data_IF_678672671067
#
_entry.id   IF_678672671067
#
_cell.length_a   1.000
_cell.length_b   1.000
_cell.length_c   1.000
_cell.angle_alpha   90.00
_cell.angle_beta   90.00
_cell.angle_gamma   90.00
#
_symmetry.space_group_name_H-M   'P 1'
#
loop_
_entity.id
_entity.type
_entity.pdbx_description
1 polymer ?
#
# COMPACT_ATOMS: atom_id res chain seq x y z
N UNK A 1 6.07 3.76 -12.24
CA UNK A 1 4.83 4.05 -13.73
C UNK A 1 3.76 5.06 -12.96
N UNK A 2 2.99 5.68 -13.80
CA UNK A 2 1.70 5.81 -13.34
C UNK A 2 0.94 6.24 -14.85
N UNK A 3 -0.32 6.55 -14.54
CA UNK A 3 -1.22 6.44 -15.99
C UNK A 3 -0.67 6.97 -17.13
N UNK A 4 -0.21 8.01 -16.87
CA UNK A 4 0.27 8.68 -18.30
C UNK A 4 1.43 7.73 -19.13
N UNK A 5 1.96 6.88 -18.72
CA UNK A 5 2.88 5.76 -19.05
C UNK A 5 1.82 4.87 -19.57
N UNK A 6 0.75 4.75 -19.10
CA UNK A 6 -0.03 2.99 -19.68
C UNK A 6 -0.95 3.98 -20.79
N UNK A 7 -1.14 5.50 -20.55
CA UNK A 7 -1.47 6.05 -21.73
C UNK A 7 -1.06 5.68 -23.20
N UNK A 8 0.15 6.16 -22.99
CA UNK A 8 1.38 6.33 -24.22
C UNK A 8 1.40 5.53 -24.78
N UNK A 9 1.54 4.18 -23.76
CA UNK A 9 1.63 2.88 -24.46
C UNK A 9 0.36 1.97 -25.12
N UNK A 10 -1.21 2.18 -24.91
CA UNK A 10 -2.05 2.11 -25.39
C UNK A 10 -2.24 3.38 -26.83
N UNK A 11 -1.65 4.22 -26.91
CA UNK A 11 -1.84 4.99 -28.30
C UNK A 11 -0.85 4.78 -28.91
N UNK A 12 -0.10 4.10 -28.38
CA UNK A 12 1.25 3.59 -29.61
C UNK A 12 2.56 4.84 -29.73
N UNK A 13 2.28 5.86 -28.20
CA UNK A 13 3.06 7.11 -28.28
C UNK A 13 4.38 6.92 -27.38
N UNK A 14 5.20 7.75 -27.14
CA UNK A 14 6.73 7.91 -26.69
C UNK A 14 6.34 7.98 -25.69
N UNK A 15 7.74 7.29 -24.80
CA UNK A 15 8.23 7.76 -23.28
C UNK A 15 9.35 9.07 -23.58
N UNK A 16 9.48 9.78 -22.84
CA UNK A 16 10.51 11.15 -22.97
C UNK A 16 10.77 11.14 -21.91
N UNK A 17 12.39 10.54 -21.67
CA UNK A 17 13.12 10.67 -20.43
C UNK A 17 14.04 11.63 -20.25
N UNK A 18 14.04 12.50 -19.00
CA UNK A 18 14.61 14.00 -18.83
C UNK A 18 15.63 13.95 -17.77
N UNK A 19 16.58 14.40 -17.46
CA UNK A 19 17.18 15.07 -16.25
C UNK A 19 16.57 15.33 -15.23
N UNK A 20 16.39 15.16 -14.17
CA UNK A 20 15.35 16.17 -13.36
C UNK A 20 16.01 17.45 -12.70
N UNK A 21 17.11 17.28 -13.10
CA UNK A 21 18.22 18.95 -12.82
C UNK A 21 17.41 20.19 -14.03
N UNK A 22 16.88 19.27 -14.86
CA UNK A 22 16.38 20.42 -16.41
C UNK A 22 14.56 20.40 -16.27
N UNK A 23 13.95 19.85 -15.59
CA UNK A 23 12.76 19.87 -15.72
C UNK A 23 12.20 20.08 -14.00
N UNK A 24 12.05 20.98 -13.34
CA UNK A 24 11.49 21.78 -12.12
C UNK A 24 9.98 21.46 -11.83
N UNK A 25 9.68 20.51 -10.75
CA UNK A 25 8.23 20.59 -10.01
C UNK A 25 7.88 18.96 -10.49
N UNK A 26 8.43 18.91 -11.79
CA UNK A 26 8.19 17.34 -12.47
C UNK A 26 7.99 15.89 -11.51
N UNK A 27 9.74 15.80 -10.15
CA UNK A 27 9.58 14.69 -10.11
C UNK A 27 8.34 15.06 -8.49
N UNK A 28 8.00 16.15 -8.03
CA UNK A 28 6.99 16.46 -6.39
C UNK A 28 6.15 15.94 -7.53
N UNK A 29 5.18 16.60 -8.56
CA UNK A 29 4.32 16.43 -9.21
C UNK A 29 4.18 14.97 -9.60
N UNK A 30 4.90 13.78 -9.79
CA UNK A 30 4.86 12.44 -9.94
C UNK A 30 4.00 11.60 -9.24
N UNK A 31 4.53 12.40 -7.58
CA UNK A 31 3.91 11.75 -6.43
C UNK A 31 2.42 11.76 -5.88
N UNK A 32 2.63 13.36 -6.19
CA UNK A 32 1.82 14.17 -5.59
C UNK A 32 0.50 14.50 -6.55
N UNK A 33 0.46 14.74 -7.36
CA UNK A 33 -0.33 15.62 -8.39
C UNK A 33 -0.15 15.61 -9.73
N UNK A 34 -1.09 14.14 -10.24
CA UNK A 34 -1.04 13.95 -11.81
C UNK A 34 -1.49 14.25 -13.10
N UNK A 35 -2.53 15.15 -12.34
CA UNK A 35 -2.49 16.59 -13.75
C UNK A 35 -1.61 17.20 -13.80
N UNK A 36 -1.15 17.48 -12.72
CA UNK A 36 -0.27 18.97 -12.56
C UNK A 36 1.58 17.81 -13.32
N UNK A 37 1.69 17.03 -13.00
CA UNK A 37 2.39 16.30 -13.43
C UNK A 37 2.48 15.57 -15.18
N UNK A 38 1.23 15.33 -15.27
CA UNK A 38 0.89 15.39 -17.08
C UNK A 38 1.39 16.44 -17.82
N UNK A 39 0.77 17.80 -17.33
CA UNK A 39 0.61 19.16 -17.75
C UNK A 39 2.31 19.60 -17.98
N UNK A 40 3.27 19.37 -16.86
CA UNK A 40 4.74 19.34 -17.13
C UNK A 40 5.52 18.89 -17.95
N UNK A 41 4.74 17.16 -17.73
CA UNK A 41 5.59 16.12 -18.61
C UNK A 41 5.75 16.91 -20.27
N UNK A 42 4.48 16.87 -20.79
CA UNK A 42 4.14 17.53 -22.10
C UNK A 42 4.56 18.70 -22.17
N UNK A 43 4.72 19.96 -21.07
CA UNK A 43 5.51 21.33 -21.67
C UNK A 43 6.72 21.16 -21.92
N UNK A 44 7.37 20.25 -20.95
CA UNK A 44 8.84 19.61 -21.00
C UNK A 44 8.77 18.85 -22.21
N UNK A 45 8.40 18.02 -22.61
CA UNK A 45 8.39 17.25 -23.94
C UNK A 45 8.21 18.20 -25.51
N UNK A 46 7.15 19.22 -25.28
CA UNK A 46 7.39 20.44 -26.17
C UNK A 46 8.69 21.09 -25.99
N UNK A 47 9.35 21.30 -25.42
CA UNK A 47 10.54 21.94 -25.29
C UNK A 47 12.08 21.54 -26.30
N UNK A 48 12.55 22.69 -26.46
CA UNK A 48 13.38 22.63 -27.27
C UNK A 48 14.67 22.96 -26.75
N UNK A 49 14.70 23.30 -25.33
CA UNK A 49 15.33 23.65 -24.46
C UNK A 49 16.28 22.98 -23.82
N UNK A 50 15.58 21.74 -23.46
CA UNK A 50 15.36 20.69 -22.53
C UNK A 50 16.19 19.30 -23.16
N UNK A 51 17.50 19.03 -22.64
CA UNK A 51 17.66 17.89 -22.87
C UNK A 51 17.03 16.56 -22.46
N UNK A 52 16.36 15.73 -23.50
CA UNK A 52 15.81 14.61 -23.48
C UNK A 52 16.51 13.41 -24.79
N UNK A 53 16.05 12.20 -24.37
CA UNK A 53 15.61 10.91 -25.21
C UNK A 53 14.30 10.30 -24.70
N UNK A 54 13.72 10.25 -26.39
CA UNK A 54 12.37 9.72 -26.32
C UNK A 54 12.31 8.40 -26.71
N UNK A 55 11.95 7.26 -26.17
CA UNK A 55 11.35 6.04 -26.81
C UNK A 55 10.38 5.44 -27.33
N UNK A 56 9.98 4.33 -27.91
CA UNK A 56 8.37 4.23 -28.45
C UNK A 56 7.98 3.49 -26.89
N UNK A 57 6.67 3.84 -26.48
CA UNK A 57 6.25 3.26 -25.39
C UNK A 57 6.34 1.85 -25.24
N UNK A 58 6.29 1.23 -26.38
CA UNK A 58 6.35 -0.30 -26.77
C UNK A 58 7.35 -0.84 -26.33
N UNK A 59 8.81 -0.34 -26.65
CA UNK A 59 9.59 -0.46 -26.86
C UNK A 59 10.40 -0.13 -25.12
N UNK A 60 10.21 0.50 -24.06
CA UNK A 60 10.36 0.68 -22.59
C UNK A 60 9.51 -0.87 -22.30
N UNK A 61 8.40 -0.72 -22.75
CA UNK A 61 7.62 -1.71 -21.56
C UNK A 61 8.26 -3.24 -22.31
N UNK A 62 8.40 -3.39 -23.25
CA UNK A 62 8.79 -4.83 -23.84
C UNK A 62 10.40 -5.28 -23.01
N UNK A 63 11.16 -4.12 -22.90
CA UNK A 63 12.72 -3.99 -22.34
C UNK A 63 12.30 -4.19 -20.74
N UNK A 64 11.40 -3.69 -20.09
CA UNK A 64 10.80 -4.06 -18.88
C UNK A 64 10.74 -5.24 -18.36
N UNK A 65 9.66 -5.83 -19.09
CA UNK A 65 9.15 -7.05 -19.11
C UNK A 65 9.86 -7.86 -19.86
N UNK A 66 10.77 -8.21 -20.61
CA UNK A 66 12.08 -8.79 -20.71
C UNK A 66 13.15 -9.07 -19.63
N UNK A 67 13.69 -7.99 -18.97
CA UNK A 67 14.34 -8.03 -17.46
C UNK A 67 13.57 -8.39 -16.74
N UNK A 68 12.09 -8.48 -16.63
CA UNK A 68 11.67 -8.92 -15.18
C UNK A 68 11.99 -10.60 -15.74
N UNK A 69 11.16 -10.66 -16.85
CA UNK A 69 11.29 -12.65 -17.32
C UNK A 69 12.52 -12.60 -17.15
N UNK A 70 13.84 -12.19 -17.04
CA UNK A 70 15.40 -13.09 -17.28
C UNK A 70 15.62 -12.81 -15.87
N UNK A 71 15.22 -11.94 -15.27
CA UNK A 71 16.38 -11.73 -14.06
C UNK A 71 15.67 -11.83 -12.53
N UNK A 72 14.05 -11.20 -12.71
CA UNK A 72 13.38 -11.57 -11.55
C UNK A 72 13.74 -10.47 -11.03
N UNK A 73 14.55 -9.61 -11.06
CA UNK A 73 14.77 -8.40 -10.15
C UNK A 73 14.16 -7.21 -10.19
N UNK A 74 13.61 -6.79 -11.90
CA UNK A 74 12.82 -6.05 -11.30
C UNK A 74 11.52 -5.88 -11.05
N UNK A 75 10.81 -4.82 -10.29
CA UNK A 75 9.36 -4.78 -9.60
C UNK A 75 8.70 -3.21 -10.75
N UNK A 76 7.59 -3.67 -9.87
CA UNK A 76 7.04 -2.46 -11.03
C UNK A 76 5.77 -1.70 -9.88
N UNK A 77 6.09 -0.58 -9.38
CA UNK A 77 5.48 0.39 -8.63
C UNK A 77 4.29 1.55 -9.87
N UNK A 78 3.41 1.11 -9.20
CA UNK A 78 2.16 2.41 -10.11
C UNK A 78 2.07 3.46 -8.94
N UNK A 79 2.69 4.65 -8.86
CA UNK A 79 2.62 5.36 -7.93
C UNK A 79 1.55 6.53 -7.58
N UNK A 80 0.64 6.63 -9.09
CA UNK A 80 -0.98 6.67 -8.87
C UNK A 80 -1.56 6.06 -7.95
N UNK A 81 -1.52 4.58 -8.12
CA UNK A 81 -2.50 3.72 -7.32
C UNK A 81 -2.11 3.22 -5.72
N UNK A 82 -0.17 3.70 -5.62
CA UNK A 82 -0.16 3.38 -4.17
C UNK A 82 -0.48 4.32 -2.94
N UNK A 83 -0.75 6.04 -4.14
CA UNK A 83 -1.32 6.71 -3.40
C UNK A 83 -2.76 6.80 -3.02
N UNK A 84 -3.26 6.96 -4.26
CA UNK A 84 -4.88 6.76 -4.30
C UNK A 84 -5.50 5.54 -4.03
N UNK A 85 -5.09 4.62 -3.93
CA UNK A 85 -6.10 3.15 -3.58
C UNK A 85 -5.15 2.47 -1.83
N UNK A 86 -3.91 3.28 -1.41
CA UNK A 86 -2.89 2.61 -0.31
C UNK A 86 -3.78 3.31 0.89
N UNK A 87 -3.61 3.16 2.00
CA UNK A 87 -3.96 3.18 3.32
C UNK A 87 -3.93 5.54 3.66
N UNK A 88 -3.27 5.83 3.32
CA UNK A 88 -3.01 7.02 3.59
C UNK A 88 -3.59 8.41 2.46
N UNK A 89 -3.99 9.59 3.39
CA UNK A 89 -4.15 10.60 2.51
C UNK A 89 -3.46 11.17 1.59
N UNK A 90 -3.35 10.88 0.50
CA UNK A 90 -2.23 11.19 -0.84
C UNK A 90 -1.96 13.06 -0.11
N UNK A 91 -2.60 13.51 -0.43
CA UNK A 91 -1.85 15.11 0.38
C UNK A 91 -1.44 15.08 0.98
N UNK A 92 -1.42 14.45 2.50
CA UNK A 92 -1.02 14.61 3.86
C UNK A 92 0.28 13.87 4.16
N UNK A 93 0.28 12.65 3.38
CA UNK A 93 1.39 11.95 3.66
C UNK A 93 1.44 11.03 2.17
N UNK A 94 1.98 11.83 1.38
CA UNK A 94 2.51 10.89 0.25
C UNK A 94 3.33 9.91 -0.42
N UNK A 95 3.58 8.61 -1.12
CA UNK A 95 3.99 7.51 -0.75
C UNK A 95 4.98 7.88 -2.26
N UNK A 96 6.56 7.91 -2.12
CA UNK A 96 7.52 8.46 -3.01
C UNK A 96 7.97 6.92 -3.25
N UNK A 97 8.47 5.78 -2.70
CA UNK A 97 8.99 4.85 -2.81
C UNK A 97 8.09 3.73 -1.70
N UNK A 98 8.55 2.25 -2.95
CA UNK A 98 8.21 1.32 -1.65
C UNK A 98 9.42 0.88 -0.89
N UNK A 99 9.71 -0.29 0.02
CA UNK A 99 10.47 -1.54 0.24
C UNK A 99 11.06 -2.00 -1.12
N UNK A 100 12.32 -2.87 -0.76
CA UNK A 100 13.30 -3.46 -1.67
C UNK A 100 12.14 -4.35 -2.32
N UNK A 101 10.95 -5.46 -1.88
CA UNK A 101 10.39 -6.37 -2.19
C UNK A 101 8.92 -5.77 -2.62
N UNK A 102 9.18 -4.24 -3.14
CA UNK A 102 8.01 -3.59 -3.77
C UNK A 102 6.14 -3.94 -3.09
N UNK A 103 6.35 -4.42 -1.74
CA UNK A 103 4.97 -4.90 -0.91
C UNK A 103 4.56 -3.90 -0.37
N UNK A 104 4.96 -2.61 0.16
CA UNK A 104 5.10 -1.75 1.24
C UNK A 104 5.21 -0.47 0.72
N UNK A 105 4.16 0.12 0.95
CA UNK A 105 4.02 1.58 0.70
C UNK A 105 3.79 2.40 1.94
N UNK A 106 4.53 3.06 2.40
CA UNK A 106 4.71 3.95 3.72
C UNK A 106 5.40 5.27 3.47
N UNK A 107 4.86 6.40 3.87
CA UNK A 107 5.15 7.53 3.73
C UNK A 107 6.69 7.74 4.32
N UNK A 108 7.56 8.32 3.93
CA UNK A 108 9.16 8.66 4.41
C UNK A 108 9.32 10.23 3.77
N UNK A 109 10.49 10.95 4.67
CA UNK A 109 10.35 12.11 4.62
C UNK A 109 12.04 12.05 4.43
N UNK A 110 12.69 12.97 3.73
CA UNK A 110 14.06 13.37 3.48
C UNK A 110 14.52 13.04 4.48
N UNK A 111 15.82 13.02 4.99
CA UNK A 111 17.27 13.29 6.22
C UNK A 111 17.78 14.32 5.44
N UNK A 112 17.75 15.46 6.25
CA UNK A 112 19.01 16.32 6.22
C UNK A 112 20.04 16.66 6.60
N UNK A 113 20.15 15.42 7.73
CA UNK A 113 21.33 14.92 8.04
C UNK A 113 21.23 13.49 8.79
N UNK A 114 22.74 12.75 8.38
CA UNK A 114 22.40 11.63 9.61
C UNK A 114 21.74 11.59 10.98
N UNK A 115 21.81 12.64 11.84
CA UNK A 115 21.64 13.15 13.07
C UNK A 115 19.95 13.85 12.99
N UNK A 116 19.40 14.12 11.87
CA UNK A 116 17.95 14.23 11.56
C UNK A 116 17.31 14.14 12.60
N UNK A 117 16.91 14.87 13.60
CA UNK A 117 16.22 14.57 15.22
C UNK A 117 14.51 15.27 15.12
N UNK A 118 14.43 16.05 13.95
CA UNK A 118 13.47 16.86 13.41
C UNK A 118 12.49 16.79 12.22
N UNK A 119 12.63 16.27 11.39
CA UNK A 119 11.97 16.14 10.04
C UNK A 119 12.21 14.81 9.59
N UNK A 120 12.98 14.20 9.61
CA UNK A 120 13.33 12.90 8.31
C UNK A 120 12.33 11.45 9.30
N UNK A 121 11.79 10.77 7.85
CA UNK A 121 11.51 9.29 8.53
C UNK A 121 11.54 8.48 7.58
N UNK A 122 12.79 7.55 8.05
CA UNK A 122 12.76 6.39 7.44
C UNK A 122 11.62 5.01 7.74
N UNK A 123 10.74 4.70 6.91
CA UNK A 123 9.54 3.85 7.36
C UNK A 123 10.10 2.58 7.77
N UNK A 124 9.85 2.10 8.59
CA UNK A 124 10.22 0.32 8.40
C UNK A 124 8.98 -0.51 8.45
N UNK A 125 8.88 -1.79 8.32
CA UNK A 125 8.30 -2.96 8.39
C UNK A 125 8.33 -4.00 9.36
N UNK A 126 7.52 -4.51 10.25
CA UNK A 126 7.18 -5.17 11.31
C UNK A 126 5.89 -6.06 10.34
N UNK A 127 6.61 -7.28 10.21
CA UNK A 127 5.58 -8.36 9.59
C UNK A 127 5.48 -9.76 10.45
N UNK A 128 4.26 -9.98 9.95
CA UNK A 128 3.98 -11.62 10.46
C UNK A 128 2.93 -12.00 9.51
N UNK A 129 2.59 -13.07 9.46
CA UNK A 129 1.34 -13.94 8.59
C UNK A 129 0.90 -14.92 9.26
N UNK A 130 -0.58 -15.31 9.01
CA UNK A 130 -1.60 -16.30 9.44
C UNK A 130 -1.30 -17.53 8.76
N UNK A 131 -1.11 -18.13 8.71
CA UNK A 131 -1.18 -19.70 8.39
C UNK A 131 -2.87 -20.48 8.16
N UNK A 132 -3.59 -19.98 7.00
CA UNK A 132 -4.60 -19.93 6.54
C UNK A 132 -5.05 -21.42 6.15
N UNK A 133 -4.07 -22.29 5.95
CA UNK A 133 -3.96 -23.69 6.02
C UNK A 133 -4.33 -24.72 7.23
N UNK A 134 -4.54 -23.74 8.61
CA UNK A 134 -5.25 -24.26 9.69
C UNK A 134 -6.35 -23.59 9.83
N UNK A 135 -6.85 -22.95 8.96
CA UNK A 135 -8.22 -21.99 9.60
C UNK A 135 -9.10 -23.17 8.58
N UNK A 136 -10.30 -23.40 9.90
CA UNK A 136 -11.06 -23.99 9.28
C UNK A 136 -12.65 -22.90 9.26
N UNK A 137 -12.75 -22.09 9.53
CA UNK A 137 -13.70 -21.56 9.67
C UNK A 137 -13.53 -19.56 9.57
N UNK A 138 -13.87 -18.94 9.18
CA UNK A 138 -13.75 -17.37 8.79
C UNK A 138 -13.80 -16.90 10.62
N UNK A 139 -14.48 -17.26 11.65
CA UNK A 139 -14.60 -16.70 12.72
C UNK A 139 -12.94 -17.04 13.92
N UNK A 140 -12.79 -17.80 13.04
CA UNK A 140 -11.18 -18.18 13.88
C UNK A 140 -10.09 -17.21 13.55
N UNK A 141 -10.06 -16.26 12.94
CA UNK A 141 -9.53 -15.23 12.71
C UNK A 141 -9.65 -14.17 13.04
N UNK A 142 -11.05 -13.81 14.34
CA UNK A 142 -11.09 -13.09 15.69
C UNK A 142 -9.46 -13.54 16.51
N UNK A 143 -9.05 -14.27 16.98
CA UNK A 143 -8.20 -15.13 17.87
C UNK A 143 -6.93 -14.67 17.28
N UNK A 144 -6.62 -15.05 15.82
CA UNK A 144 -5.39 -14.81 15.52
C UNK A 144 -4.54 -13.89 14.60
N UNK A 145 -5.95 -12.85 14.36
CA UNK A 145 -5.65 -11.44 14.14
C UNK A 145 -5.02 -10.66 15.33
N UNK A 146 -5.89 -10.90 16.16
CA UNK A 146 -6.19 -10.21 17.54
C UNK A 146 -4.91 -10.29 17.96
N UNK A 147 -4.48 -11.91 18.22
CA UNK A 147 -2.85 -12.39 18.59
C UNK A 147 -1.74 -11.63 17.86
N UNK A 148 -1.55 -11.52 16.55
CA UNK A 148 -1.05 -11.03 15.53
C UNK A 148 -0.84 -9.88 16.12
N UNK A 149 -1.78 -8.72 15.93
CA UNK A 149 -1.79 -7.43 15.91
C UNK A 149 -1.22 -7.16 17.39
N UNK A 150 -1.99 -7.68 18.52
CA UNK A 150 -1.25 -7.12 19.55
C UNK A 150 0.52 -7.95 19.76
N UNK A 151 0.73 -9.10 19.53
CA UNK A 151 2.24 -9.29 19.36
C UNK A 151 3.14 -8.28 18.84
N UNK A 152 2.73 -7.89 17.49
CA UNK A 152 3.65 -6.85 16.71
C UNK A 152 3.61 -5.48 17.07
N UNK A 153 2.35 -5.21 17.82
CA UNK A 153 2.25 -3.88 18.08
C UNK A 153 3.28 -3.59 19.98
N UNK A 154 3.11 -4.53 20.70
CA UNK A 154 4.01 -4.46 21.51
C UNK A 154 5.51 -4.93 20.92
N UNK A 155 5.76 -5.64 20.14
CA UNK A 155 7.47 -5.34 19.74
C UNK A 155 7.72 -4.24 18.91
N UNK A 156 6.85 -3.54 18.24
CA UNK A 156 7.30 -1.77 18.38
C UNK A 156 7.70 -0.75 19.35
N UNK A 157 6.97 -1.59 20.83
CA UNK A 157 7.15 -0.66 21.80
C UNK A 157 8.79 -1.77 22.55
N UNK A 158 8.96 -2.84 22.14
CA UNK A 158 9.96 -3.45 22.77
C UNK A 158 11.20 -2.85 22.29
N UNK A 159 11.44 -2.93 20.21
CA UNK A 159 13.10 -3.00 19.57
C UNK A 159 13.22 -1.55 20.17
N UNK A 160 14.89 -1.74 19.83
CA UNK A 160 15.42 -0.75 19.88
C UNK A 160 15.88 -0.62 18.25
N UNK A 161 15.45 0.92 18.28
CA UNK A 161 16.28 2.07 16.68
C UNK A 161 17.24 2.80 17.24
N UNK A 162 18.27 2.46 16.32
CA UNK A 162 19.46 2.67 16.33
C UNK A 162 19.52 4.09 15.57
N UNK A 163 18.12 4.44 14.74
CA UNK A 163 18.49 5.71 14.21
C UNK A 163 16.79 6.08 14.81
N UNK A 164 16.95 7.48 14.74
CA UNK A 164 15.82 8.65 15.67
C UNK A 164 14.70 8.49 14.32
N UNK A 165 14.97 8.79 13.31
CA UNK A 165 14.08 8.85 11.80
C UNK A 165 13.57 7.64 11.78
N UNK A 166 13.20 6.43 11.92
CA UNK A 166 13.19 5.27 12.14
C UNK A 166 12.34 5.28 13.53
N UNK A 167 12.90 5.54 14.44
CA UNK A 167 12.17 5.25 15.81
C UNK A 167 10.56 6.38 15.58
N UNK A 168 10.67 7.33 14.48
CA UNK A 168 10.03 8.56 14.85
C UNK A 168 8.62 8.17 13.42
N UNK A 169 8.87 7.62 12.42
CA UNK A 169 8.09 6.89 11.37
C UNK A 169 7.54 6.07 12.24
N UNK A 170 8.12 5.16 12.52
CA UNK A 170 7.54 4.16 13.51
C UNK A 170 6.35 4.39 14.55
N UNK A 171 6.95 4.86 15.44
CA UNK A 171 6.26 5.45 16.71
C UNK A 171 5.09 6.39 15.97
N UNK A 172 4.97 7.17 15.48
CA UNK A 172 4.17 8.10 15.29
C UNK A 172 2.97 7.08 14.48
N UNK A 173 2.98 6.39 13.59
CA UNK A 173 2.25 5.19 12.34
C UNK A 173 1.78 3.90 13.03
N UNK A 174 2.70 3.14 13.40
CA UNK A 174 3.00 1.97 14.29
C UNK A 174 2.67 1.35 13.21
N UNK A 175 3.43 1.20 12.00
CA UNK A 175 2.79 0.25 10.66
C UNK A 175 3.10 -0.94 11.02
N UNK A 176 2.33 -2.13 10.28
CA UNK A 176 2.37 -3.54 10.61
C UNK A 176 1.94 -4.16 9.31
N UNK A 177 2.63 -5.13 8.73
CA UNK A 177 2.31 -6.26 7.88
C UNK A 177 1.77 -7.24 8.55
N UNK A 178 0.30 -8.03 8.00
CA UNK A 178 -0.17 -9.25 8.47
C UNK A 178 -0.66 -10.15 7.41
N UNK A 179 0.25 -11.27 6.79
CA UNK A 179 0.27 -11.38 5.57
C UNK A 179 -0.52 -12.84 5.81
N UNK A 180 -0.31 -13.74 4.40
CA UNK A 180 -1.30 -15.04 4.14
C UNK A 180 -0.02 -16.00 3.82
N UNK A 181 0.11 -17.25 4.91
CA UNK A 181 0.99 -18.10 4.19
C UNK A 181 0.28 -19.45 4.22
N UNK A 182 0.44 -20.55 3.62
CA UNK A 182 0.13 -21.57 3.40
C UNK A 182 -1.54 -21.47 2.43
N UNK A 183 -1.54 -20.90 1.61
CA UNK A 183 -2.84 -20.65 1.02
C UNK A 183 -2.92 -21.47 -0.07
N UNK A 184 -1.92 -22.35 -0.83
CA UNK A 184 -2.30 -23.30 -1.33
C UNK A 184 -2.45 -24.37 -1.02
N UNK A 185 -2.01 -25.07 0.40
CA UNK A 185 -2.89 -26.00 1.31
C UNK A 185 -4.41 -25.97 1.80
N UNK A 186 -4.64 -24.17 1.96
CA UNK A 186 -5.68 -24.07 2.39
C UNK A 186 -7.28 -24.18 1.30
N UNK A 187 -6.95 -24.06 -0.14
CA UNK A 187 -7.23 -24.33 -1.41
C UNK A 187 -7.44 -25.53 -1.50
N UNK A 188 -6.38 -26.88 -1.28
CA UNK A 188 -6.17 -28.17 -1.69
C UNK A 188 -6.61 -28.70 -0.99
N UNK A 189 -7.22 -28.47 0.68
CA UNK A 189 -7.62 -29.24 1.53
C UNK A 189 -9.04 -28.77 1.59
N UNK A 190 -9.71 -28.24 0.76
CA UNK A 190 -11.08 -27.81 0.36
C UNK A 190 -11.18 -28.28 -1.17
N UNK A 191 -10.66 -29.03 -1.74
CA UNK A 191 -10.38 -29.52 -3.08
C UNK A 191 -11.07 -28.48 -4.30
N UNK A 192 -10.28 -27.29 -3.59
CA UNK A 192 -10.26 -26.17 -4.89
C UNK A 192 -9.02 -26.00 -5.79
N UNK A 193 -8.75 -25.02 -6.36
CA UNK A 193 -7.64 -24.83 -7.50
C UNK A 193 -7.71 -23.38 -7.14
N UNK A 194 -6.55 -22.73 -8.23
CA UNK A 194 -6.19 -20.94 -8.49
C UNK A 194 -7.36 -21.25 -9.54
N UNK A 195 -8.55 -21.00 -9.42
CA UNK A 195 -9.34 -20.62 -10.34
C UNK A 195 -10.91 -20.05 -10.17
N UNK A 196 -11.62 -20.03 -10.68
CA UNK A 196 -13.24 -19.22 -10.34
C UNK A 196 -13.94 -20.39 -9.20
N UNK A 197 -13.82 -21.29 -9.08
CA UNK A 197 -14.59 -22.18 -7.81
C UNK A 197 -13.69 -21.97 -6.68
N UNK A 198 -12.78 -21.21 -6.35
CA UNK A 198 -12.20 -20.60 -5.50
C UNK A 198 -12.54 -19.48 -5.09
N UNK A 199 -13.43 -18.77 -5.50
CA UNK A 199 -13.80 -17.21 -5.49
C UNK A 199 -14.57 -16.91 -4.03
N UNK A 200 -15.98 -17.60 -4.65
CA UNK A 200 -16.38 -17.24 -2.98
C UNK A 200 -15.57 -17.24 -1.89
N UNK A 201 -15.07 -18.81 -1.27
CA UNK A 201 -14.36 -19.27 0.18
C UNK A 201 -13.36 -17.73 0.27
N UNK A 202 -12.55 -17.86 -0.92
CA UNK A 202 -11.10 -17.13 -0.84
C UNK A 202 -11.70 -15.45 -0.36
N UNK A 203 -13.21 -15.04 -1.54
CA UNK A 203 -13.43 -13.88 -0.99
C UNK A 203 -14.07 -13.57 0.96
N UNK A 204 -14.54 -15.01 1.13
CA UNK A 204 -15.19 -15.35 2.63
C UNK A 204 -14.41 -14.98 3.64
N UNK A 205 -13.03 -15.24 3.68
CA UNK A 205 -12.15 -15.79 4.14
C UNK A 205 -11.04 -14.49 4.36
N UNK A 206 -11.10 -13.80 2.85
CA UNK A 206 -10.33 -12.65 3.18
C UNK A 206 -10.79 -11.36 3.69
N UNK A 207 -12.36 -11.36 3.67
CA UNK A 207 -13.22 -10.46 4.19
C UNK A 207 -12.95 -10.36 5.75
N UNK A 208 -13.13 -11.52 6.07
CA UNK A 208 -13.14 -11.68 7.67
C UNK A 208 -11.61 -11.43 8.38
N UNK A 209 -10.10 -11.97 7.40
CA UNK A 209 -9.24 -11.54 7.87
C UNK A 209 -9.04 -10.07 7.90
N UNK A 210 -9.19 -9.88 6.61
CA UNK A 210 -9.41 -7.64 6.76
C UNK A 210 -10.06 -7.71 7.92
N UNK A 211 -11.28 -7.48 8.09
CA UNK A 211 -11.99 -7.13 9.51
C UNK A 211 -11.22 -7.25 10.15
N UNK A 212 -11.10 -8.32 10.86
CA UNK A 212 -10.21 -8.74 11.80
C UNK A 212 -9.31 -7.95 12.49
N UNK A 213 -8.43 -7.78 11.20
CA UNK A 213 -7.25 -7.44 11.65
C UNK A 213 -7.47 -5.79 11.81
N UNK A 214 -8.23 -5.25 11.19
CA UNK A 214 -9.08 -3.88 11.39
C UNK A 214 -9.53 -3.29 12.95
N UNK A 215 -9.91 -4.69 13.04
CA UNK A 215 -11.21 -4.70 14.14
C UNK A 215 -10.17 -4.28 15.21
N UNK A 216 -9.21 -5.37 15.26
CA UNK A 216 -7.87 -5.62 16.59
C UNK A 216 -7.58 -4.32 16.82
N UNK A 217 -7.12 -3.49 15.39
CA UNK A 217 -6.35 -2.57 15.76
C UNK A 217 -6.99 -0.83 16.31
N UNK A 218 -8.75 -1.32 16.18
CA UNK A 218 -9.47 -0.21 16.51
C UNK A 218 -9.60 -0.47 17.98
N UNK A 219 -9.93 -1.59 18.60
CA UNK A 219 -10.15 -2.17 19.85
C UNK A 219 -8.81 -2.14 20.55
N UNK A 220 -7.92 -2.31 20.43
CA UNK A 220 -6.37 -1.34 20.47
C UNK A 220 -6.16 -0.04 21.02
N UNK A 221 -7.03 0.62 19.77
CA UNK A 221 -7.27 2.19 20.34
C UNK A 221 -7.79 2.51 20.83
N UNK A 222 -8.88 1.48 21.51
CA UNK A 222 -10.05 2.05 22.49
C UNK A 222 -9.34 1.51 23.96
N UNK A 223 -8.10 0.77 24.38
CA UNK A 223 -7.57 0.71 24.75
C UNK A 223 -5.81 1.63 25.61
N UNK A 224 -5.72 2.03 24.31
CA UNK A 224 -4.34 2.60 24.86
C UNK A 224 -4.12 4.02 23.69
N UNK A 225 -5.05 4.55 22.93
CA UNK A 225 -5.04 5.39 22.21
C UNK A 225 -5.16 4.76 20.83
N UNK A 226 -5.43 6.03 19.95
CA UNK A 226 -4.65 5.94 18.75
C UNK A 226 -3.30 5.86 18.04
N UNK A 227 -3.13 6.18 17.00
CA UNK A 227 -1.61 6.11 16.41
C UNK A 227 -1.11 7.95 16.24
N UNK A 228 -0.24 8.10 16.81
CA UNK A 228 -0.27 9.97 16.85
C UNK A 228 -0.37 10.29 15.57
N UNK A 229 -0.34 10.09 14.30
CA UNK A 229 -0.63 10.32 12.54
C UNK A 229 -2.16 9.13 12.29
N UNK A 230 -3.02 9.28 13.16
CA UNK A 230 -4.10 8.56 13.00
C UNK A 230 -4.68 9.72 11.81
N UNK A 231 -5.20 10.51 11.68
CA UNK A 231 -5.62 11.40 10.83
C UNK A 231 -4.81 11.51 9.24
N UNK A 232 -3.84 11.10 9.17
CA UNK A 232 -3.02 10.84 8.08
C UNK A 232 -3.42 9.81 7.09
N UNK A 233 -3.85 8.83 7.66
CA UNK A 233 -4.44 7.36 7.43
C UNK A 233 -6.25 7.80 6.96
N UNK A 234 -6.43 7.03 6.15
CA UNK A 234 -8.18 7.06 5.24
C UNK A 234 -8.34 6.52 6.41
N UNK A 235 -8.13 5.40 7.40
CA UNK A 235 -8.88 4.79 8.43
C UNK A 235 -9.39 5.72 9.61
N UNK A 236 -8.44 7.09 9.79
CA UNK A 236 -8.56 7.97 10.92
C UNK A 236 -10.32 9.00 10.08
N UNK A 237 -10.60 8.66 9.31
CA UNK A 237 -11.72 8.99 8.40
C UNK A 237 -12.69 8.15 7.62
N UNK A 238 -12.34 7.23 8.52
CA UNK A 238 -13.44 5.91 8.10
C UNK A 238 -13.72 5.29 6.93
N UNK A 239 -12.53 5.89 6.07
CA UNK A 239 -12.69 5.07 4.62
C UNK A 239 -11.64 3.98 5.01
N UNK A 240 -12.16 3.21 4.31
CA UNK A 240 -12.18 1.44 4.84
C UNK A 240 -11.11 0.85 3.12
N UNK A 241 -10.56 -0.05 3.35
CA UNK A 241 -9.96 -0.96 2.11
C UNK A 241 -11.56 -1.30 0.96
N UNK A 242 -12.51 -1.61 1.43
CA UNK A 242 -13.49 -1.91 0.60
C UNK A 242 -14.37 -0.41 0.25
N UNK A 243 -13.52 0.50 0.00
CA UNK A 243 -14.25 1.63 -0.56
C UNK A 243 -13.27 2.12 -1.43
N UNK A 244 -12.01 1.81 -1.34
CA UNK A 244 -11.10 2.46 -2.25
C UNK A 244 -10.51 1.55 -3.32
N UNK A 245 -11.29 -0.08 -3.10
CA UNK A 245 -11.09 -1.02 -4.80
C UNK A 245 -11.64 0.18 -5.71
N UNK A 246 -11.13 -0.49 -6.80
CA UNK A 246 -11.88 -0.40 -8.52
C UNK A 246 -13.35 -0.58 -8.56
N UNK A 247 -14.03 0.39 -8.60
CA UNK A 247 -15.62 -0.01 -8.99
C UNK A 247 -15.86 -1.20 -10.28
N UNK A 248 -14.87 -0.91 -10.95
CA UNK A 248 -15.07 -1.88 -11.55
C UNK A 248 -15.13 -3.49 -11.80
N UNK A 249 -14.42 -3.33 -10.90
CA UNK A 249 -14.64 -5.27 -10.09
C UNK A 249 -16.26 -5.62 -9.64
N UNK A 250 -16.93 -4.64 -9.51
CA UNK A 250 -18.33 -5.01 -8.95
C UNK A 250 -19.15 -5.09 -10.26
N UNK A 251 -18.79 -5.08 -11.32
CA UNK A 251 -19.26 -5.14 -12.58
C UNK A 251 -19.11 -6.58 -12.94
N UNK A 252 -17.84 -7.48 -12.13
CA UNK A 252 -16.88 -8.92 -12.46
C UNK A 252 -18.17 -9.55 -11.46
N UNK A 253 -18.02 -8.97 -10.13
CA UNK A 253 -18.18 -9.72 -8.98
C UNK A 253 -19.33 -9.09 -8.42
N UNK A 254 -20.59 -9.34 -8.06
CA UNK A 254 -20.60 -8.76 -6.73
C UNK A 254 -20.44 -9.10 -5.58
N UNK A 255 -20.04 -8.43 -4.18
CA UNK A 255 -19.11 -8.28 -3.12
C UNK A 255 -20.32 -8.41 -2.19
N UNK A 256 -20.79 -9.88 -1.56
CA UNK A 256 -21.13 -9.72 -0.41
C UNK A 256 -20.77 -9.46 0.68
N UNK A 257 -20.67 -8.66 1.09
CA UNK A 257 -20.59 -8.12 2.60
C UNK A 257 -20.90 -8.81 3.99
N UNK A 258 -20.09 -9.64 4.65
CA UNK A 258 -20.83 -10.54 5.52
C UNK A 258 -20.31 -9.93 6.80
N UNK A 259 -19.13 -9.30 6.56
CA UNK A 259 -18.63 -8.36 8.09
C UNK A 259 -19.61 -6.95 8.44
N UNK A 260 -19.66 -6.81 9.51
CA UNK A 260 -20.41 -5.69 10.43
C UNK A 260 -19.42 -4.21 9.90
N UNK A 261 -18.81 -4.03 8.67
CA UNK A 261 -18.12 -2.88 8.42
C UNK A 261 -19.12 -1.74 9.02
N UNK A 262 -20.49 -1.61 8.97
CA UNK A 262 -20.70 -0.17 9.45
C UNK A 262 -20.48 0.22 10.69
N UNK A 263 -20.51 -0.59 11.63
CA UNK A 263 -20.72 -0.64 12.99
C UNK A 263 -18.55 -0.63 13.33
N UNK A 264 -17.73 -1.04 13.02
CA UNK A 264 -16.25 -1.09 12.45
C UNK A 264 -15.92 0.45 12.42
N UNK A 265 -16.52 1.14 11.27
CA UNK A 265 -16.44 2.43 10.20
C UNK A 265 -16.95 3.40 11.44
N UNK A 266 -17.69 3.39 12.65
CA UNK A 266 -18.68 4.21 13.28
C UNK A 266 -17.11 3.99 14.65
N UNK A 267 -16.55 3.54 14.98
CA UNK A 267 -15.48 3.05 15.96
C UNK A 267 -14.08 3.63 15.27
N UNK A 268 -13.66 3.33 14.44
CA UNK A 268 -12.97 4.03 13.89
C UNK A 268 -12.93 6.02 13.96
N UNK A 269 -14.15 5.88 13.68
CA UNK A 269 -14.41 7.69 13.37
C UNK A 269 -14.22 8.27 15.22
N UNK A 270 -14.88 7.29 15.93
CA UNK A 270 -14.68 8.10 17.30
C UNK A 270 -12.95 7.64 17.99
N UNK A 271 -12.54 6.62 17.74
CA UNK A 271 -11.27 6.60 18.74
C UNK A 271 -10.02 5.81 17.30
N UNK A 272 -10.13 6.36 16.01
CA UNK A 272 -9.11 5.74 15.24
C UNK A 272 -8.93 4.11 15.35
N UNK A 273 -7.40 4.30 14.99
CA UNK A 273 -6.45 2.78 15.30
C UNK A 273 -5.47 3.42 15.73
N UNK A 274 -4.87 2.37 16.62
CA UNK A 274 -3.58 1.80 17.42
C UNK A 274 -2.30 1.71 16.55
N UNK A 275 -2.81 0.48 15.94
CA UNK A 275 -1.47 0.52 14.54
C UNK A 275 -2.45 0.13 13.08
N UNK A 276 -1.26 0.41 12.29
CA UNK A 276 -1.91 0.99 10.71
C UNK A 276 -1.58 -0.48 10.08
N UNK A 277 -2.14 -0.84 9.20
CA UNK A 277 -1.97 -1.95 7.90
C UNK A 277 -1.53 -1.67 6.75
N UNK A 278 -0.88 -1.68 6.14
CA UNK A 278 -0.10 -1.44 4.80
C UNK A 278 -0.42 -2.64 4.04
N UNK A 279 -1.53 -2.16 2.80
CA UNK A 279 -1.63 -3.39 2.09
C UNK A 279 -0.46 -3.90 1.45
N UNK A 280 0.08 -4.82 1.41
CA UNK A 280 0.48 -6.17 0.66
C UNK A 280 0.14 -6.18 -0.98
N UNK A 281 0.54 -5.35 -2.11
CA UNK A 281 0.52 -5.62 -3.12
C UNK A 281 -0.12 -6.93 -3.63
#
# INVERSE_FOLDING_TARGET
FNQLMYERLLEGGKITFFSPADVPGLYDAFFEDQDKFKELYEKYERSYKIRKKSLPALEVFQQFITERKETGRIYLQNVDHANTHGAFIEKQAPIHQSNLCCEIDLPSHGLESYDDTNKGEISLCTLSAINWGLINEPSQFKHYCELAVRSLDALLDYQNYPVIAAQRSTMNRRPLGVGIINFAYFLAKRGLKYNDDALETVDEYAEAWSYYLIKASADLAEEKDCCYKNLETKYGHGILPIDTYKKEVDELVKPKQRMPWKALRTQLLKKGISVLFFSSN
#
